data_IF_940414310465
#
_entry.id   IF_940414310465
#
_cell.length_a   1.000
_cell.length_b   1.000
_cell.length_c   1.000
_cell.angle_alpha   90.00
_cell.angle_beta   90.00
_cell.angle_gamma   90.00
#
_symmetry.space_group_name_H-M   'P 1'
#
loop_
_entity.id
_entity.type
_entity.pdbx_description
1 polymer ?
#
# COMPACT_ATOMS: atom_id res chain seq x y z
N UNK A 1 -9.93 14.89 37.54
CA UNK A 1 -10.54 13.94 36.36
C UNK A 1 -10.24 14.70 34.93
N UNK A 2 -8.72 14.47 34.83
CA UNK A 2 -8.62 15.61 33.10
C UNK A 2 -9.65 14.87 31.88
N UNK A 3 -10.66 14.86 31.53
CA UNK A 3 -11.34 15.02 30.55
C UNK A 3 -10.68 15.39 29.15
N UNK A 4 -10.26 14.82 27.94
CA UNK A 4 -9.77 15.59 26.49
C UNK A 4 -10.88 14.88 25.84
N UNK A 5 -10.55 15.78 24.65
CA UNK A 5 -11.61 15.49 23.36
C UNK A 5 -10.42 15.09 22.22
N UNK A 6 -10.28 13.84 21.64
CA UNK A 6 -9.09 13.60 20.26
C UNK A 6 -10.27 14.36 19.45
N UNK A 7 -8.65 15.54 18.69
CA UNK A 7 -9.20 16.25 17.10
C UNK A 7 -9.10 15.23 16.31
N UNK A 8 -7.51 14.73 16.39
CA UNK A 8 -7.41 13.78 15.46
C UNK A 8 -6.47 12.77 15.59
N UNK A 9 -5.94 11.80 14.74
CA UNK A 9 -5.00 11.25 14.88
C UNK A 9 -3.98 11.68 13.62
N UNK A 10 -3.05 12.55 13.64
CA UNK A 10 -2.06 13.39 13.23
C UNK A 10 -1.25 12.37 12.12
N UNK A 11 -0.93 11.64 12.86
CA UNK A 11 0.46 10.55 12.26
C UNK A 11 0.70 9.46 12.75
N UNK A 12 0.89 8.12 11.87
CA UNK A 12 1.65 7.00 12.87
C UNK A 12 3.09 6.83 12.18
N UNK A 13 3.94 6.12 12.53
CA UNK A 13 4.98 5.68 12.18
C UNK A 13 5.39 3.98 12.56
N UNK A 14 5.78 3.09 11.70
CA UNK A 14 6.55 2.20 11.83
C UNK A 14 7.52 2.09 11.82
N UNK A 15 8.49 1.55 13.04
CA UNK A 15 9.67 1.21 12.66
C UNK A 15 10.15 -0.21 13.10
N UNK A 16 11.45 -0.84 11.72
CA UNK A 16 11.52 -1.66 12.53
C UNK A 16 12.36 -2.05 13.54
N UNK A 17 12.95 -3.34 13.89
CA UNK A 17 13.68 -4.02 15.11
C UNK A 17 15.17 -3.57 15.30
N UNK A 18 15.41 -2.58 14.47
CA UNK A 18 16.81 -1.74 14.50
C UNK A 18 15.75 0.03 15.19
N UNK A 19 15.01 -0.10 15.28
CA UNK A 19 14.60 1.73 15.12
C UNK A 19 14.37 2.68 14.32
N UNK A 20 14.59 2.09 12.65
CA UNK A 20 14.49 2.36 11.42
C UNK A 20 13.00 2.54 11.53
N UNK A 21 12.75 4.08 10.91
CA UNK A 21 11.17 3.86 10.09
C UNK A 21 11.38 3.21 9.04
N UNK A 22 10.12 2.42 8.80
CA UNK A 22 9.49 1.75 7.44
C UNK A 22 8.67 2.56 6.46
N UNK A 23 7.67 2.94 7.50
CA UNK A 23 7.00 3.73 7.07
C UNK A 23 6.69 4.89 8.07
N UNK A 24 5.92 5.79 7.36
CA UNK A 24 5.37 6.95 7.80
C UNK A 24 3.57 7.77 7.25
N UNK A 25 2.57 7.19 7.49
CA UNK A 25 1.18 7.63 6.98
C UNK A 25 1.06 9.21 8.10
N UNK A 26 0.18 10.12 7.76
CA UNK A 26 -0.24 11.50 7.93
C UNK A 26 -1.46 11.42 8.29
N UNK A 27 -2.29 11.10 7.07
CA UNK A 27 -3.58 10.72 7.23
C UNK A 27 -4.35 9.18 7.10
N UNK A 28 -4.65 9.45 8.99
CA UNK A 28 -5.17 8.48 9.04
C UNK A 28 -6.39 8.93 9.78
N UNK A 29 -7.41 7.98 9.85
CA UNK A 29 -8.90 8.11 10.15
C UNK A 29 -9.49 6.66 10.92
N UNK A 30 -10.57 6.42 11.67
CA UNK A 30 -10.89 5.52 12.19
C UNK A 30 -10.14 4.63 13.29
N UNK A 31 -9.19 5.53 13.86
CA UNK A 31 -8.44 4.87 14.73
C UNK A 31 -9.10 4.19 16.31
N UNK A 32 -8.99 3.02 16.19
CA UNK A 32 -9.30 2.51 17.45
C UNK A 32 -8.44 1.39 17.97
N UNK A 33 -8.71 1.25 19.03
CA UNK A 33 -7.73 0.31 19.98
C UNK A 33 -8.56 -0.91 20.91
N UNK A 34 -8.32 -1.82 20.34
CA UNK A 34 -9.66 -3.10 20.54
C UNK A 34 -8.69 -4.04 21.65
N UNK A 35 -9.55 -4.34 22.66
CA UNK A 35 -8.49 -4.97 24.13
C UNK A 35 -10.01 -5.86 24.25
N UNK A 36 -9.30 -7.11 23.98
CA UNK A 36 -10.06 -8.67 24.69
C UNK A 36 -9.32 -8.87 25.79
N UNK A 37 -10.12 -9.78 26.54
CA UNK A 37 -9.33 -10.32 27.59
C UNK A 37 -10.67 -12.27 27.93
N UNK A 38 -9.81 -13.17 28.11
CA UNK A 38 -10.48 -14.18 28.77
C UNK A 38 -10.86 -14.23 30.14
N UNK A 39 -11.67 -14.71 30.62
CA UNK A 39 -12.02 -14.88 32.02
C UNK A 39 -12.52 -16.25 32.13
N UNK A 40 -11.65 -16.83 32.81
CA UNK A 40 -12.19 -18.38 33.68
C UNK A 40 -12.56 -18.11 34.59
N UNK A 41 -14.22 -18.59 34.72
CA UNK A 41 -14.78 -18.77 36.01
C UNK A 41 -14.60 -20.25 36.52
N UNK A 42 -14.59 -20.62 37.74
CA UNK A 42 -14.72 -21.50 38.38
C UNK A 42 -16.44 -21.72 39.14
N UNK A 43 -17.30 -22.90 39.09
CA UNK A 43 -18.45 -22.57 39.54
C UNK A 43 -18.32 -23.79 40.69
N UNK A 44 -19.10 -23.68 41.55
CA UNK A 44 -19.20 -24.73 42.35
C UNK A 44 -20.10 -25.85 42.16
N UNK A 45 -20.50 -26.96 42.95
CA UNK A 45 -21.21 -27.91 42.99
C UNK A 45 -22.64 -27.26 42.40
N UNK A 46 -23.33 -26.18 43.49
CA UNK A 46 -24.34 -25.64 43.30
C UNK A 46 -24.57 -24.92 41.94
N UNK A 47 -23.72 -24.41 40.95
CA UNK A 47 -23.42 -23.49 39.93
C UNK A 47 -23.11 -22.11 40.18
N UNK A 48 -22.80 -21.94 41.55
CA UNK A 48 -22.44 -20.59 42.10
C UNK A 48 -20.61 -20.55 41.47
N UNK A 49 -21.00 -18.89 40.74
CA UNK A 49 -19.54 -18.88 40.49
C UNK A 49 -18.41 -18.15 41.42
N UNK A 50 -17.62 -19.34 41.99
CA UNK A 50 -16.62 -19.25 43.45
C UNK A 50 -15.31 -18.68 42.92
N UNK A 51 -15.15 -18.49 41.93
CA UNK A 51 -13.66 -18.33 41.75
C UNK A 51 -13.49 -17.45 39.95
N UNK A 52 -13.49 -16.12 39.85
CA UNK A 52 -13.19 -15.31 38.25
C UNK A 52 -11.51 -14.95 38.26
N UNK A 53 -10.88 -15.71 37.06
CA UNK A 53 -9.27 -15.05 36.97
C UNK A 53 -9.42 -14.92 35.92
N UNK A 54 -8.88 -13.40 35.32
CA UNK A 54 -8.41 -13.62 34.05
C UNK A 54 -7.50 -14.05 33.53
N UNK A 55 -7.48 -14.64 32.28
CA UNK A 55 -6.47 -15.81 32.20
C UNK A 55 -5.48 -15.20 31.18
N UNK A 56 -6.12 -14.40 30.24
CA UNK A 56 -5.37 -13.59 28.71
C UNK A 56 -5.80 -12.50 28.43
N UNK A 57 -4.88 -11.83 27.82
CA UNK A 57 -5.42 -10.27 27.60
C UNK A 57 -4.54 -9.86 26.00
N UNK A 58 -5.05 -9.79 25.33
CA UNK A 58 -5.08 -9.12 23.60
C UNK A 58 -5.34 -7.82 23.29
N UNK A 59 -4.45 -7.34 22.07
CA UNK A 59 -4.76 -6.26 22.10
C UNK A 59 -4.68 -6.23 20.80
N UNK A 60 -5.69 -5.14 19.91
CA UNK A 60 -5.41 -4.67 18.33
C UNK A 60 -5.24 -3.32 18.17
N UNK A 61 -5.01 -2.96 17.01
CA UNK A 61 -5.17 -1.63 16.38
C UNK A 61 -5.49 -1.91 15.04
N UNK A 62 -6.68 -0.19 14.64
CA UNK A 62 -7.05 -0.89 13.53
C UNK A 62 -7.31 0.97 13.46
N UNK A 63 -6.99 1.23 12.47
CA UNK A 63 -6.95 2.51 11.73
C UNK A 63 -7.03 1.97 9.74
N UNK A 64 -7.87 3.51 9.14
CA UNK A 64 -7.09 3.48 8.06
C UNK A 64 -6.77 4.40 7.54
N UNK A 65 -6.07 4.50 5.83
CA UNK A 65 -5.54 5.12 5.29
C UNK A 65 -6.06 5.72 4.27
N UNK A 66 -6.35 7.17 3.60
CA UNK A 66 -6.80 7.38 2.55
C UNK A 66 -5.84 7.44 1.25
N UNK A 67 -4.87 7.19 1.17
CA UNK A 67 -3.66 7.65 0.60
C UNK A 67 -3.03 5.76 -0.02
N UNK A 68 -2.68 5.86 -1.32
CA UNK A 68 -2.21 4.34 -1.45
C UNK A 68 -0.33 4.76 -1.46
N UNK A 69 -0.12 4.22 -0.54
CA UNK A 69 1.40 4.16 0.26
C UNK A 69 1.92 2.55 -0.37
N UNK A 70 2.67 2.41 -1.64
CA UNK A 70 3.14 1.35 -1.79
C UNK A 70 4.04 0.59 -0.48
N UNK A 71 4.92 1.20 0.12
CA UNK A 71 5.62 0.58 1.22
C UNK A 71 4.68 0.16 2.46
N UNK A 72 3.22 1.31 2.43
CA UNK A 72 2.67 0.61 3.55
C UNK A 72 1.95 -0.49 2.87
N UNK A 73 1.97 -0.88 1.97
CA UNK A 73 1.16 -1.96 1.00
C UNK A 73 2.12 -3.36 1.33
N UNK A 74 3.61 -3.27 0.67
CA UNK A 74 4.51 -3.81 0.90
C UNK A 74 4.39 -4.44 1.98
N UNK A 75 4.32 -3.38 2.81
CA UNK A 75 5.03 -3.87 4.18
C UNK A 75 3.98 -4.73 5.11
N UNK A 76 2.57 -4.24 5.07
CA UNK A 76 1.13 -5.04 5.45
C UNK A 76 0.75 -6.24 4.93
N UNK A 77 1.46 -6.61 3.74
CA UNK A 77 1.28 -8.08 3.17
C UNK A 77 2.07 -8.60 3.36
N UNK A 78 3.42 -7.79 3.95
CA UNK A 78 5.08 -8.87 3.69
C UNK A 78 5.41 -9.16 2.62
N UNK A 79 5.20 -8.57 1.51
CA UNK A 79 5.27 -8.49 0.21
C UNK A 79 6.83 -8.05 0.26
N UNK A 80 7.73 -8.34 -1.02
CA UNK A 80 8.66 -8.16 -1.85
C UNK A 80 8.42 -7.17 -2.41
N UNK A 81 9.05 -5.54 -1.99
CA UNK A 81 8.80 -4.68 -2.82
C UNK A 81 10.25 -4.44 -3.79
N UNK A 82 9.90 -4.03 -5.28
CA UNK A 82 11.45 -3.76 -6.21
C UNK A 82 11.10 -2.93 -6.69
N UNK A 83 11.91 -1.94 -6.58
CA UNK A 83 12.14 -0.22 -7.30
C UNK A 83 13.21 0.05 -8.20
N UNK A 84 12.63 0.33 -9.29
CA UNK A 84 13.92 0.09 -10.45
C UNK A 84 13.82 1.91 -10.74
N UNK A 85 14.75 2.59 -11.02
CA UNK A 85 14.97 4.30 -11.07
C UNK A 85 15.11 4.40 -12.56
N UNK A 86 15.50 3.42 -13.56
CA UNK A 86 15.87 3.67 -14.68
C UNK A 86 17.75 4.57 -14.67
N UNK A 87 18.14 4.22 -14.07
CA UNK A 87 19.33 4.33 -13.98
C UNK A 87 20.99 3.35 -13.96
N UNK A 88 20.11 2.05 -13.60
CA UNK A 88 21.11 1.07 -13.71
C UNK A 88 21.54 0.41 -14.97
N UNK A 89 22.24 -0.28 -15.11
CA UNK A 89 22.22 -0.80 -16.72
C UNK A 89 21.58 -2.32 -16.89
N UNK A 90 20.45 -2.23 -18.12
CA UNK A 90 19.65 -2.74 -18.31
C UNK A 90 20.52 -4.59 -18.60
N UNK A 91 21.62 -4.51 -18.35
CA UNK A 91 22.21 -6.04 -18.82
C UNK A 91 22.60 -6.71 -17.12
N UNK A 92 22.62 -5.68 -16.30
CA UNK A 92 22.97 -5.97 -14.92
C UNK A 92 21.53 -6.38 -13.87
N UNK A 93 20.70 -5.79 -14.50
CA UNK A 93 19.25 -6.03 -13.90
C UNK A 93 18.19 -7.00 -14.61
N UNK A 94 17.21 -7.59 -13.86
CA UNK A 94 15.82 -7.95 -14.16
C UNK A 94 14.98 -7.25 -14.14
N UNK A 95 14.31 -6.98 -15.13
CA UNK A 95 13.41 -5.83 -15.59
C UNK A 95 12.21 -6.13 -15.34
N UNK A 96 11.30 -4.90 -14.44
CA UNK A 96 9.87 -5.26 -14.14
C UNK A 96 9.23 -5.88 -15.57
N UNK A 97 8.44 -6.72 -15.30
CA UNK A 97 7.26 -7.32 -16.40
C UNK A 97 6.28 -6.68 -16.37
N UNK A 98 5.46 -5.55 -17.52
CA UNK A 98 4.86 -4.87 -17.22
C UNK A 98 3.70 -5.28 -18.21
N UNK A 99 2.22 -5.46 -18.06
CA UNK A 99 1.27 -5.61 -19.07
C UNK A 99 0.72 -4.39 -19.64
N UNK A 100 0.88 -4.69 -21.14
CA UNK A 100 0.17 -3.38 -21.84
C UNK A 100 -0.54 -3.92 -22.64
N UNK A 101 -1.94 -2.56 -22.65
CA UNK A 101 -3.13 -2.82 -23.39
C UNK A 101 -3.08 -1.45 -24.38
N UNK A 102 -2.70 -2.19 -25.88
CA UNK A 102 -2.98 -0.94 -26.95
C UNK A 102 -4.38 -1.30 -28.06
N UNK A 103 -5.33 -0.23 -27.87
CA UNK A 103 -6.40 -0.25 -28.80
C UNK A 103 -6.27 0.46 -29.24
N UNK A 104 -6.41 0.47 -30.76
CA UNK A 104 -5.90 1.01 -32.36
C UNK A 104 -7.17 0.90 -33.01
N UNK A 105 -7.54 2.03 -33.58
CA UNK A 105 -8.73 1.97 -34.45
C UNK A 105 -7.99 1.96 -35.80
N UNK A 106 -7.91 0.79 -36.43
CA UNK A 106 -7.27 1.01 -38.06
C UNK A 106 -7.85 2.12 -38.72
N UNK A 107 -6.80 2.40 -39.80
CA UNK A 107 -6.82 3.67 -40.60
C UNK A 107 -6.58 2.55 -42.16
N UNK A 108 -6.75 3.39 -43.06
CA UNK A 108 -6.86 2.71 -44.70
C UNK A 108 -5.64 2.78 -44.79
N UNK A 109 -4.37 3.70 -44.11
CA UNK A 109 -3.13 3.34 -43.91
C UNK A 109 -2.36 2.01 -43.37
N UNK A 110 -3.60 1.66 -42.76
CA UNK A 110 -2.60 0.64 -42.00
C UNK A 110 -2.91 -0.65 -42.51
N UNK A 111 -4.19 -0.81 -42.85
CA UNK A 111 -4.55 -1.66 -43.71
C UNK A 111 -3.80 -1.99 -45.51
N UNK A 112 -3.15 -0.55 -45.78
CA UNK A 112 -2.72 -0.98 -47.22
C UNK A 112 -1.58 -1.65 -46.74
N UNK A 113 -0.67 -1.09 -45.24
CA UNK A 113 0.99 -1.50 -44.88
C UNK A 113 0.67 -2.93 -44.04
N UNK A 114 -0.34 -3.42 -43.71
CA UNK A 114 -0.53 -4.68 -43.24
C UNK A 114 0.18 -4.93 -41.83
N UNK A 115 0.23 -3.56 -41.37
CA UNK A 115 1.22 -3.32 -39.52
C UNK A 115 0.73 -2.38 -39.20
N UNK A 116 0.38 -2.61 -37.67
CA UNK A 116 0.70 -1.62 -36.60
C UNK A 116 1.55 -1.88 -35.82
N UNK A 117 2.09 -0.56 -35.80
CA UNK A 117 3.40 -0.09 -34.33
C UNK A 117 3.05 -0.49 -32.78
N UNK A 118 4.02 -1.12 -32.06
CA UNK A 118 3.25 -1.07 -30.85
C UNK A 118 4.39 0.12 -30.28
N UNK A 119 3.33 0.17 -29.27
CA UNK A 119 4.18 1.43 -28.29
C UNK A 119 5.42 1.50 -27.22
N UNK A 120 5.09 -0.59 -26.95
CA UNK A 120 6.17 -0.89 -26.34
C UNK A 120 7.18 -1.62 -27.26
N UNK A 121 7.91 -2.48 -26.68
CA UNK A 121 8.56 -4.09 -27.82
C UNK A 121 7.88 -4.87 -26.91
N UNK A 122 7.49 -5.63 -27.12
CA UNK A 122 6.81 -7.37 -26.81
C UNK A 122 7.74 -8.18 -26.27
N UNK A 123 7.82 -8.08 -24.45
CA UNK A 123 8.50 -9.18 -23.88
C UNK A 123 8.80 -10.59 -24.68
N UNK A 124 10.05 -11.32 -25.16
CA UNK A 124 10.12 -12.70 -25.18
C UNK A 124 10.15 -13.44 -24.21
N UNK A 125 9.30 -14.21 -24.04
CA UNK A 125 9.42 -15.63 -23.04
C UNK A 125 10.72 -16.13 -23.35
N UNK A 126 10.75 -17.84 -21.94
CA UNK A 126 11.58 -18.00 -22.15
C UNK A 126 12.01 -19.05 -23.45
N UNK A 127 10.80 -19.46 -23.72
CA UNK A 127 10.63 -20.53 -24.98
C UNK A 127 11.08 -20.03 -26.25
N UNK A 128 10.98 -18.57 -26.11
CA UNK A 128 11.71 -17.46 -27.49
C UNK A 128 9.97 -17.33 -28.35
N UNK A 129 8.95 -17.04 -27.85
CA UNK A 129 7.70 -16.57 -28.29
C UNK A 129 7.61 -15.59 -27.77
N UNK A 130 6.96 -14.59 -28.28
CA UNK A 130 5.86 -13.35 -27.80
C UNK A 130 4.83 -13.67 -27.00
N UNK A 131 4.97 -12.99 -25.56
CA UNK A 131 3.44 -13.32 -25.15
C UNK A 131 2.67 -11.96 -25.10
N UNK A 132 1.76 -12.72 -25.93
CA UNK A 132 1.17 -11.12 -26.74
C UNK A 132 -0.47 -12.13 -27.24
N UNK A 133 -1.77 -11.59 -27.23
CA UNK A 133 -2.73 -11.97 -27.34
C UNK A 133 -3.32 -10.85 -28.18
N UNK A 134 -4.45 -10.94 -29.23
CA UNK A 134 -5.14 -9.71 -29.86
C UNK A 134 -6.56 -10.02 -30.13
N UNK A 135 -6.88 -8.97 -30.61
CA UNK A 135 -8.79 -9.62 -30.65
C UNK A 135 -9.64 -8.08 -31.29
N UNK A 136 -10.64 -8.45 -32.27
CA UNK A 136 -11.18 -7.54 -32.67
C UNK A 136 -12.58 -7.49 -31.54
N UNK A 137 -12.15 -5.90 -31.16
CA UNK A 137 -13.69 -4.85 -30.75
C UNK A 137 -14.76 -4.63 -31.49
N UNK A 138 -16.35 -4.97 -30.65
CA UNK A 138 -17.04 -4.41 -31.32
C UNK A 138 -17.17 -2.69 -30.91
N UNK A 139 -17.98 -2.18 -31.54
CA UNK A 139 -18.22 -0.53 -30.80
C UNK A 139 -18.79 -0.69 -29.51
N UNK A 140 -19.47 -1.26 -28.72
CA UNK A 140 -19.48 -1.69 -27.63
C UNK A 140 -18.35 -2.01 -26.17
N UNK A 141 -17.04 -1.95 -26.78
CA UNK A 141 -16.24 -2.71 -26.07
C UNK A 141 -16.20 -4.07 -25.89
N UNK A 142 -17.03 -4.70 -26.36
CA UNK A 142 -17.39 -6.26 -26.84
C UNK A 142 -15.89 -6.92 -27.23
N UNK A 143 -15.39 -8.15 -27.13
CA UNK A 143 -14.49 -9.01 -27.64
C UNK A 143 -15.63 -9.38 -29.08
N UNK A 144 -15.25 -8.92 -30.41
CA UNK A 144 -15.89 -9.69 -31.57
C UNK A 144 -15.34 -11.14 -31.90
N UNK A 145 -13.98 -11.04 -32.24
CA UNK A 145 -13.63 -11.94 -32.86
C UNK A 145 -11.96 -12.30 -32.00
N UNK A 146 -11.65 -13.31 -31.28
CA UNK A 146 -9.91 -13.42 -31.02
C UNK A 146 -9.38 -13.97 -31.82
N UNK A 147 -7.69 -13.04 -31.99
CA UNK A 147 -7.21 -14.09 -33.02
C UNK A 147 -6.02 -14.79 -32.36
N UNK A 148 -5.35 -15.30 -32.67
CA UNK A 148 -4.34 -16.45 -32.72
C UNK A 148 -2.75 -15.80 -33.26
N UNK A 149 -1.58 -16.44 -32.71
CA UNK A 149 -0.75 -15.73 -33.18
C UNK A 149 -0.10 -17.17 -34.52
N UNK A 150 0.12 -16.41 -35.36
CA UNK A 150 0.86 -17.39 -36.67
C UNK A 150 2.37 -16.74 -36.98
N UNK A 151 3.05 -17.58 -37.70
CA UNK A 151 3.83 -17.29 -38.39
C UNK A 151 3.69 -15.93 -39.48
N UNK A 152 2.66 -16.39 -40.18
CA UNK A 152 2.36 -15.47 -41.25
C UNK A 152 0.96 -15.10 -40.84
N UNK A 153 0.18 -13.54 -40.93
CA UNK A 153 -0.79 -13.43 -40.96
C UNK A 153 -1.62 -14.10 -41.95
N UNK A 154 -3.39 -14.90 -41.36
CA UNK A 154 -4.07 -14.53 -42.40
C UNK A 154 -5.61 -13.90 -41.97
N UNK A 155 -6.65 -14.64 -42.52
CA UNK A 155 -7.93 -14.45 -41.49
C UNK A 155 -8.24 -14.37 -39.96
N UNK A 156 -7.52 -15.24 -39.39
CA UNK A 156 -7.56 -15.69 -38.00
C UNK A 156 -6.13 -15.79 -37.20
N UNK A 157 -5.38 -15.71 -38.12
CA UNK A 157 -4.13 -15.06 -37.17
C UNK A 157 -3.70 -13.87 -37.32
N UNK A 158 -2.79 -13.12 -36.63
CA UNK A 158 -1.47 -12.33 -36.78
C UNK A 158 -0.11 -12.60 -36.40
N UNK A 159 0.51 -12.30 -37.01
CA UNK A 159 2.17 -12.35 -36.63
C UNK A 159 2.81 -11.48 -36.42
N UNK A 160 4.21 -11.24 -35.07
CA UNK A 160 4.91 -10.23 -35.05
C UNK A 160 6.31 -10.58 -35.74
N UNK A 161 6.33 -8.94 -36.49
CA UNK A 161 7.87 -9.13 -36.97
C UNK A 161 8.74 -9.12 -36.44
N UNK A 162 9.84 -10.25 -36.47
CA UNK A 162 10.93 -10.30 -35.39
C UNK A 162 12.03 -9.69 -35.69
N UNK A 163 11.94 -8.00 -36.67
CA UNK A 163 12.59 -7.60 -36.65
C UNK A 163 12.87 -6.13 -36.17
N UNK A 164 11.48 -5.54 -35.95
CA UNK A 164 10.85 -4.38 -35.39
C UNK A 164 10.12 -4.50 -34.25
N UNK A 165 9.52 -6.16 -34.01
CA UNK A 165 8.44 -6.03 -32.75
C UNK A 165 6.81 -5.28 -33.26
N UNK A 166 6.60 -5.07 -34.88
CA UNK A 166 5.27 -4.79 -35.57
C UNK A 166 4.55 -5.88 -35.19
N UNK A 167 3.45 -5.26 -34.86
CA UNK A 167 1.84 -6.06 -35.10
C UNK A 167 1.70 -6.01 -36.43
N UNK A 168 1.68 -7.31 -37.34
CA UNK A 168 1.20 -7.88 -38.49
C UNK A 168 -0.12 -8.28 -38.50
N UNK A 169 -1.46 -7.49 -39.46
CA UNK A 169 -2.67 -7.54 -38.81
C UNK A 169 -3.36 -8.57 -39.83
N UNK A 170 -3.95 -9.47 -39.19
CA UNK A 170 -4.70 -10.18 -39.71
C UNK A 170 -5.10 -9.97 -41.15
N UNK A 171 -5.44 -10.65 -42.05
CA UNK A 171 -6.14 -10.10 -43.72
C UNK A 171 -7.31 -10.03 -43.72
N UNK A 172 -8.41 -10.39 -42.31
CA UNK A 172 -9.71 -10.33 -42.51
C UNK A 172 -10.07 -8.82 -41.96
N UNK A 173 -9.46 -7.88 -41.16
CA UNK A 173 -9.56 -6.72 -41.07
C UNK A 173 -9.43 -5.95 -41.59
N UNK A 174 -10.11 -4.73 -41.60
CA UNK A 174 -10.78 -3.75 -42.42
C UNK A 174 -10.88 -2.58 -41.79
N UNK A 175 -10.37 -1.09 -42.32
CA UNK A 175 -10.76 0.19 -42.33
C UNK A 175 -12.16 0.48 -41.27
N UNK A 176 -11.25 0.90 -39.91
CA UNK A 176 -12.37 1.44 -38.73
C UNK A 176 -12.92 0.13 -38.25
N UNK A 177 -12.07 -0.96 -37.90
CA UNK A 177 -12.43 -1.98 -36.97
C UNK A 177 -11.54 -1.66 -35.97
N UNK A 178 -11.86 -2.10 -34.74
CA UNK A 178 -10.76 -2.00 -33.62
C UNK A 178 -10.08 -2.96 -33.05
N UNK A 179 -8.92 -2.96 -32.94
CA UNK A 179 -8.10 -3.74 -32.66
C UNK A 179 -7.53 -3.38 -31.09
N UNK A 180 -7.66 -4.46 -30.14
CA UNK A 180 -7.10 -4.88 -29.10
C UNK A 180 -6.32 -5.48 -28.76
N UNK A 181 -4.62 -5.01 -28.26
CA UNK A 181 -2.95 -6.15 -28.21
C UNK A 181 -2.96 -6.03 -27.13
N UNK A 182 -3.02 -7.13 -26.65
CA UNK A 182 -2.44 -7.19 -24.81
C UNK A 182 -1.21 -8.00 -25.09
N UNK A 183 0.00 -7.20 -24.44
CA UNK A 183 1.08 -7.94 -24.45
C UNK A 183 1.90 -7.21 -23.02
N UNK A 184 2.73 -8.28 -22.77
CA UNK A 184 4.12 -7.93 -21.68
C UNK A 184 5.18 -7.26 -22.20
N UNK A 185 5.79 -6.16 -21.16
CA UNK A 185 6.53 -5.63 -22.41
C UNK A 185 8.05 -5.34 -20.64
N UNK A 186 9.33 -5.12 -20.95
CA UNK A 186 10.18 -5.28 -19.86
C UNK A 186 10.04 -3.34 -19.57
N UNK A 187 10.46 -3.60 -18.31
CA UNK A 187 10.37 -2.08 -18.04
C UNK A 187 11.28 -1.82 -16.82
N UNK A 188 12.22 -0.86 -17.43
CA UNK A 188 13.75 -0.73 -16.58
C UNK A 188 13.05 0.74 -15.44
N UNK A 189 11.97 0.95 -15.33
CA UNK A 189 11.95 1.75 -14.15
C UNK A 189 10.20 1.76 -13.77
N UNK A 190 10.52 1.71 -12.41
CA UNK A 190 8.90 1.37 -12.24
C UNK A 190 9.07 0.77 -10.56
N UNK A 191 7.89 0.63 -10.16
CA UNK A 191 8.12 -0.03 -8.53
C UNK A 191 6.88 -1.61 -8.60
N UNK A 192 7.36 -2.59 -8.23
CA UNK A 192 6.73 -3.98 -8.26
C UNK A 192 6.58 -4.42 -6.92
N UNK A 193 5.39 -5.03 -6.73
CA UNK A 193 5.17 -5.83 -5.30
C UNK A 193 4.99 -7.09 -5.58
N UNK A 194 5.94 -7.94 -5.11
CA UNK A 194 5.39 -9.29 -5.16
C UNK A 194 4.69 -9.61 -3.80
N UNK A 195 3.64 -10.68 -3.85
CA UNK A 195 2.88 -11.09 -2.58
C UNK A 195 3.14 -12.77 -2.80
N UNK A 196 4.25 -13.05 -1.94
CA UNK A 196 4.69 -14.52 -2.04
C UNK A 196 3.91 -15.34 -0.72
N UNK A 197 3.58 -16.43 -1.05
CA UNK A 197 3.23 -17.25 0.11
C UNK A 197 3.79 -17.81 0.97
N UNK A 198 5.27 -17.42 0.60
CA UNK A 198 6.29 -17.61 2.09
C UNK A 198 6.79 -16.50 3.00
N UNK A 199 6.01 -15.50 1.87
CA UNK A 199 6.47 -14.08 2.92
C UNK A 199 5.47 -13.44 4.31
N UNK A 200 6.18 -13.34 5.05
CA UNK A 200 4.98 -13.21 5.79
C UNK A 200 5.63 -11.54 6.61
N UNK A 201 4.28 -10.77 7.54
CA UNK A 201 4.82 -9.50 7.55
C UNK A 201 5.63 -9.43 9.17
N UNK A 202 6.36 -8.30 8.82
CA UNK A 202 7.06 -8.39 10.00
C UNK A 202 6.52 -7.72 11.51
N UNK A 203 6.78 -8.04 12.27
CA UNK A 203 6.97 -7.36 13.58
C UNK A 203 7.36 -5.64 13.68
N UNK A 204 6.62 -4.99 14.50
CA UNK A 204 7.03 -3.51 14.38
C UNK A 204 7.40 -2.91 15.35
N UNK A 205 7.26 -1.75 15.56
CA UNK A 205 7.41 -0.55 16.97
C UNK A 205 6.82 0.20 16.20
N UNK A 206 5.46 0.52 16.73
CA UNK A 206 4.28 1.08 15.91
C UNK A 206 4.09 2.25 16.91
N UNK A 207 4.31 4.18 16.11
CA UNK A 207 3.97 5.08 17.35
C UNK A 207 2.84 5.73 16.76
N UNK A 208 1.94 6.12 17.32
CA UNK A 208 0.64 7.28 17.08
C UNK A 208 0.81 8.13 16.98
N UNK A 209 0.20 9.24 17.18
CA UNK A 209 0.32 10.69 17.54
C UNK A 209 -1.21 11.25 17.09
N UNK A 210 -1.45 11.53 18.59
CA UNK A 210 -2.84 11.71 18.66
C UNK A 210 -2.73 13.46 19.15
N UNK A 211 -3.62 14.76 18.53
CA UNK A 211 -3.49 15.99 18.85
C UNK A 211 -5.44 16.12 19.85
N UNK A 212 -5.05 16.18 21.23
CA UNK A 212 -5.95 16.57 21.89
C UNK A 212 -6.38 17.40 22.53
N UNK A 213 -7.40 17.69 23.18
CA UNK A 213 -8.00 19.11 23.84
C UNK A 213 -8.28 18.85 25.33
N UNK A 214 -7.96 19.47 26.45
CA UNK A 214 -8.75 19.50 27.66
C UNK A 214 -10.09 19.52 27.52
N UNK A 215 -11.37 19.20 27.96
CA UNK A 215 -12.88 19.44 27.75
C UNK A 215 -12.84 21.01 28.53
N UNK A 216 -12.28 21.64 29.74
CA UNK A 216 -12.41 22.69 30.18
C UNK A 216 -11.47 23.74 29.52
N UNK A 217 -10.79 23.45 28.17
CA UNK A 217 -9.50 24.53 27.50
C UNK A 217 -9.51 23.77 26.45
N UNK A 218 -10.51 24.20 25.10
CA UNK A 218 -10.70 23.50 24.09
C UNK A 218 -9.23 23.83 22.99
N UNK A 219 -8.97 25.04 23.22
CA UNK A 219 -8.02 25.55 22.48
C UNK A 219 -6.89 25.27 22.73
N UNK A 220 -6.65 24.88 23.71
CA UNK A 220 -5.31 24.45 24.08
C UNK A 220 -5.15 22.75 23.35
N UNK A 221 -4.32 22.59 22.78
CA UNK A 221 -4.05 21.40 21.79
C UNK A 221 -2.98 20.67 22.82
N UNK A 222 -2.82 19.41 22.89
CA UNK A 222 -2.05 18.58 23.51
C UNK A 222 -1.56 17.12 22.69
N UNK A 223 -0.48 16.89 22.85
CA UNK A 223 0.25 15.49 22.35
C UNK A 223 0.13 14.55 23.18
N UNK A 224 -1.17 13.32 22.41
CA UNK A 224 -0.52 12.33 23.32
C UNK A 224 -0.07 11.02 21.95
N UNK A 225 0.96 9.86 23.10
CA UNK A 225 1.67 9.46 22.20
C UNK A 225 1.24 7.99 22.27
N UNK A 226 0.67 7.08 21.53
CA UNK A 226 0.04 5.74 21.95
C UNK A 226 1.07 4.70 21.27
N UNK A 227 2.11 3.77 21.90
CA UNK A 227 3.05 3.24 21.32
C UNK A 227 3.03 2.38 21.99
N UNK A 228 3.23 0.81 20.57
CA UNK A 228 3.42 -0.59 20.81
C UNK A 228 4.42 -0.83 19.87
N UNK A 229 4.87 -1.51 21.24
CA UNK A 229 6.78 -2.27 20.43
C UNK A 229 6.67 -3.64 19.65
N UNK A 230 5.89 -3.73 19.73
CA UNK A 230 5.56 -5.40 18.91
C UNK A 230 3.81 -5.22 18.46
N UNK A 231 4.39 -4.93 17.43
CA UNK A 231 2.53 -4.88 16.26
C UNK A 231 2.86 -5.77 15.02
N UNK A 232 2.44 -6.46 14.70
CA UNK A 232 2.27 -7.61 13.74
C UNK A 232 0.56 -7.44 12.62
N UNK A 233 1.14 -6.84 11.71
CA UNK A 233 -0.15 -7.13 10.67
C UNK A 233 -1.20 -8.06 10.81
N UNK A 234 -2.16 -7.75 11.05
CA UNK A 234 -3.20 -8.99 10.66
C UNK A 234 -3.03 -9.69 9.24
N UNK A 235 -2.83 -11.12 8.89
CA UNK A 235 -2.81 -11.35 7.63
C UNK A 235 -4.02 -11.38 6.76
N UNK A 236 -5.01 -11.02 7.41
CA UNK A 236 -6.44 -11.02 6.25
C UNK A 236 -6.58 -9.62 6.20
N UNK A 237 -6.03 -8.37 5.68
CA UNK A 237 -5.66 -7.64 5.15
C UNK A 237 -7.01 -7.01 3.78
N UNK A 238 -8.14 -6.94 4.02
CA UNK A 238 -8.50 -6.25 2.81
C UNK A 238 -7.97 -5.11 1.91
N UNK A 239 -7.41 -5.34 0.44
CA UNK A 239 -7.03 -4.50 -0.20
C UNK A 239 -8.67 -4.14 -0.82
N UNK A 240 -8.63 -2.88 -0.97
CA UNK A 240 -9.82 -2.45 -1.94
C UNK A 240 -9.25 -1.45 -2.89
N UNK A 241 -9.62 -1.35 -3.72
CA UNK A 241 -9.55 -0.63 -5.57
C UNK A 241 -10.32 0.10 -5.96
N UNK A 242 -11.21 0.78 -5.09
CA UNK A 242 -12.55 1.63 -5.74
C UNK A 242 -12.18 2.99 -5.49
N UNK A 243 -12.50 3.99 -5.94
CA UNK A 243 -12.44 4.98 -5.93
C UNK A 243 -12.99 5.48 -4.84
N UNK A 244 -12.24 6.80 -4.06
CA UNK A 244 -12.31 6.78 -2.26
C UNK A 244 -12.37 6.20 -1.45
N UNK A 245 -11.65 4.87 -1.41
CA UNK A 245 -12.30 4.06 -0.55
C UNK A 245 -10.68 4.48 0.38
N UNK A 246 -11.08 3.94 1.76
CA UNK A 246 -9.42 3.91 2.34
C UNK A 246 -9.25 2.37 2.53
N UNK A 247 -8.04 2.39 2.90
CA UNK A 247 -7.28 0.80 3.25
C UNK A 247 -7.26 0.87 4.69
N UNK A 248 -7.67 -0.23 5.05
CA UNK A 248 -8.14 -0.67 6.40
C UNK A 248 -6.66 -1.59 7.21
N UNK A 249 -6.09 -0.85 7.90
CA UNK A 249 -4.75 -1.49 8.66
C UNK A 249 -5.17 -1.54 10.03
N UNK A 250 -4.85 -3.11 10.34
CA UNK A 250 -5.33 -3.79 11.44
C UNK A 250 -3.76 -4.79 12.07
N UNK A 251 -3.56 -4.24 13.43
CA UNK A 251 -2.23 -4.43 13.92
C UNK A 251 -2.68 -5.66 15.27
N UNK A 252 -2.55 -6.66 15.24
CA UNK A 252 -2.61 -7.71 16.89
C UNK A 252 -1.11 -6.84 17.30
N UNK A 253 -1.36 -6.66 18.74
CA UNK A 253 -0.42 -5.80 19.61
C UNK A 253 0.62 -7.19 20.38
N UNK A 254 1.68 -7.96 20.36
CA UNK A 254 2.03 -8.87 21.21
C UNK A 254 2.94 -8.27 22.52
N UNK A 255 2.62 -9.12 23.40
CA UNK A 255 3.30 -8.56 24.40
C UNK A 255 4.94 -8.56 24.53
N UNK A 256 5.02 -7.10 24.67
CA UNK A 256 6.79 -7.25 25.20
C UNK A 256 7.14 -6.74 26.29
N UNK A 257 8.29 -7.63 26.94
CA UNK A 257 8.75 -7.29 28.36
C UNK A 257 9.90 -6.34 28.51
N UNK A 258 9.44 -5.08 29.01
CA UNK A 258 10.13 -3.67 29.37
C UNK A 258 10.45 -3.29 30.62
N UNK A 259 11.08 -3.39 31.08
CA UNK A 259 11.70 -3.07 32.33
C UNK A 259 11.24 -3.99 33.72
N UNK A 260 11.38 -4.92 32.93
CA UNK A 260 10.64 -6.24 34.00
C UNK A 260 8.91 -6.18 33.70
N UNK A 261 8.33 -5.24 33.07
CA UNK A 261 6.47 -5.38 32.88
C UNK A 261 6.32 -5.71 31.17
N UNK A 262 5.05 -6.51 31.59
CA UNK A 262 4.42 -7.33 30.41
C UNK A 262 3.63 -5.74 29.82
N UNK A 263 4.02 -5.06 28.54
CA UNK A 263 3.47 -4.10 28.26
C UNK A 263 2.42 -4.50 26.56
N UNK A 264 1.51 -4.56 26.33
CA UNK A 264 0.75 -4.09 25.35
C UNK A 264 1.39 -3.16 24.50
N UNK A 265 0.25 -2.07 25.33
CA UNK A 265 0.73 -0.61 24.57
C UNK A 265 1.19 0.58 25.47
N UNK A 266 1.66 1.42 25.43
CA UNK A 266 1.64 2.76 26.02
C UNK A 266 1.27 3.56 25.95
N UNK A 267 0.19 4.62 26.46
CA UNK A 267 -0.36 6.24 26.21
C UNK A 267 0.22 6.94 27.26
N UNK A 268 0.94 7.78 26.43
CA UNK A 268 1.69 8.71 27.35
C UNK A 268 1.28 10.37 26.53
N UNK A 269 0.38 10.89 28.11
CA UNK A 269 0.18 12.39 27.89
C UNK A 269 1.35 12.93 28.25
N UNK A 270 1.68 14.05 27.28
CA UNK A 270 2.34 15.05 27.81
C UNK A 270 2.36 16.85 27.93
N UNK A 271 2.26 17.04 29.10
CA UNK A 271 1.89 18.67 29.64
C UNK A 271 3.14 19.46 29.18
N UNK A 272 3.48 19.96 27.73
CA UNK A 272 4.55 20.52 28.04
C UNK A 272 4.59 22.04 28.87
N UNK A 273 3.36 22.37 29.20
CA UNK A 273 2.71 23.63 29.95
C UNK A 273 3.79 23.60 31.21
N UNK A 274 4.61 23.05 31.51
CA UNK A 274 5.60 23.37 32.89
C UNK A 274 7.37 23.65 32.77
N UNK A 275 7.03 23.72 31.26
CA UNK A 275 8.66 24.64 30.38
C UNK A 275 7.97 25.62 29.80
N UNK A 276 8.51 27.03 30.54
CA UNK A 276 8.18 27.81 29.39
C UNK A 276 8.89 28.29 27.60
N UNK A 277 8.23 28.15 27.24
CA UNK A 277 8.69 28.64 25.73
C UNK A 277 8.81 27.60 24.92
N UNK A 278 9.37 26.24 24.82
CA UNK A 278 9.67 25.28 24.38
C UNK A 278 8.28 24.65 23.53
N UNK A 279 8.16 24.91 22.52
CA UNK A 279 7.01 23.84 21.36
C UNK A 279 7.82 22.98 21.12
N UNK A 280 7.02 22.04 20.94
CA UNK A 280 7.42 20.56 20.16
C UNK A 280 7.93 20.84 18.53
N UNK A 281 9.40 20.62 18.80
CA UNK A 281 10.44 21.09 17.53
C UNK A 281 10.32 19.81 16.93
N UNK A 282 8.93 19.95 15.60
CA UNK A 282 8.66 18.90 14.61
C UNK A 282 10.21 19.02 13.87
N UNK A 283 10.78 17.96 13.87
CA UNK A 283 11.94 18.13 12.50
C UNK A 283 11.57 18.00 10.94
N UNK A 284 11.56 18.29 9.70
CA UNK A 284 11.40 17.85 8.56
C UNK A 284 12.74 16.74 8.50
N UNK A 285 12.16 16.34 7.46
CA UNK A 285 13.41 15.05 7.16
C UNK A 285 14.70 15.52 6.44
N UNK A 286 14.69 16.87 6.10
CA UNK A 286 15.76 17.42 6.01
C UNK A 286 16.26 18.45 7.08
N UNK A 287 16.03 18.02 8.12
CA UNK A 287 16.50 18.59 9.41
C UNK A 287 15.91 19.93 10.00
N UNK A 288 15.49 20.87 9.32
CA UNK A 288 14.77 21.94 9.63
C UNK A 288 13.84 21.87 11.13
N UNK A 289 13.79 22.45 11.83
CA UNK A 289 12.23 22.81 12.64
C UNK A 289 11.79 23.62 12.52
N UNK A 290 10.61 23.04 12.60
CA UNK A 290 8.79 23.35 12.18
C UNK A 290 8.52 23.52 13.46
N UNK A 291 8.64 24.88 13.94
CA UNK A 291 8.03 25.90 15.05
C UNK A 291 6.29 26.31 14.92
N UNK A 292 5.60 25.15 15.72
CA UNK A 292 3.95 25.70 15.73
C UNK A 292 4.04 26.30 17.51
N UNK A 293 4.08 27.48 17.25
CA UNK A 293 3.56 28.70 18.12
C UNK A 293 2.39 29.61 17.48
N UNK A 294 1.77 29.34 18.23
CA UNK A 294 0.23 30.61 17.91
C UNK A 294 -0.05 30.76 16.53
N UNK A 295 -1.64 29.88 16.71
CA UNK A 295 -2.29 30.47 15.52
C UNK A 295 -1.90 31.26 14.64
N UNK A 296 -0.99 31.17 14.12
CA UNK A 296 0.04 32.09 12.88
C UNK A 296 0.70 30.98 11.90
N UNK A 297 0.57 31.13 10.85
CA UNK A 297 1.40 30.57 9.56
C UNK A 297 2.47 30.18 10.05
N UNK A 298 2.65 28.40 9.70
CA UNK A 298 3.99 27.84 9.85
C UNK A 298 5.08 28.60 9.43
N UNK A 299 6.21 29.10 10.12
CA UNK A 299 7.53 29.98 10.15
C UNK A 299 8.53 29.07 9.48
N UNK A 300 8.89 28.83 8.35
CA UNK A 300 10.17 27.80 8.06
C UNK A 300 11.42 28.93 8.23
N UNK A 301 12.00 28.21 9.50
CA UNK A 301 13.26 29.07 10.12
C UNK A 301 14.73 28.46 9.36
N UNK A 302 14.96 28.93 8.32
CA UNK A 302 16.25 28.87 8.00
C UNK A 302 17.75 28.74 8.61
#
# INVERSE_FOLDING_TARGET
MDKFFIRKVSAVWAFNKYDEAVWKCSDVSHFRITQDGEVTRKQDSSGATVFRLNASKSASVSFEVSQWDLNIISAISGSEMRKLDGTENPYDIEPICVPYVQSHTLTQADINNGYVDLNETPRINDSGYYEISAHQLSQDDSIEKPFQQGAVPDDEHFAISSTNGTFLLPTSLVEGDIVEILYEFNAYKGTEIVNSVTTMPETWKVRFLLLVSPVCNTEKIMSVWVTANNATPDISTELSFELDETIPIRLELGCTVCDGKKKLYEIVLADNSSNGSDGVILRTHDGEAVNTYDNEAIRTIR
#
